data_IF_325179985501
#
_entry.id   IF_325179985501
#
_cell.length_a   1.000
_cell.length_b   1.000
_cell.length_c   1.000
_cell.angle_alpha   90.00
_cell.angle_beta   90.00
_cell.angle_gamma   90.00
#
_symmetry.space_group_name_H-M   'P 1'
#
loop_
_entity.id
_entity.type
_entity.pdbx_description
1 polymer ?
#
# COMPACT_ATOMS: atom_id res chain seq x y z
N UNK A 1 4.89 10.39 -5.12
CA UNK A 1 3.90 10.11 -5.24
C UNK A 1 3.38 10.24 -3.80
N UNK A 2 2.30 11.23 -3.37
CA UNK A 2 1.16 11.43 -2.27
C UNK A 2 0.45 10.67 -2.43
N UNK A 3 0.51 9.34 -1.52
CA UNK A 3 -0.39 8.62 -1.03
C UNK A 3 -1.09 8.73 0.41
N UNK A 4 -2.24 9.04 0.21
CA UNK A 4 -3.21 8.74 1.70
C UNK A 4 -3.73 7.92 2.34
N UNK A 5 -4.09 8.13 3.59
CA UNK A 5 -4.30 7.20 4.33
C UNK A 5 -5.74 6.61 3.60
N UNK A 6 -6.12 4.96 3.54
CA UNK A 6 -7.10 4.56 2.39
C UNK A 6 -7.51 4.82 1.13
N UNK A 7 -6.13 5.24 0.36
CA UNK A 7 -6.11 5.22 -0.74
C UNK A 7 -5.70 3.41 -1.26
N UNK A 8 -6.15 3.22 -2.45
CA UNK A 8 -5.83 1.86 -2.64
C UNK A 8 -4.84 2.07 -3.69
N UNK A 9 -3.44 0.90 -3.66
CA UNK A 9 -2.62 1.07 -4.47
C UNK A 9 -1.90 -0.21 -4.86
N UNK A 10 -1.21 0.12 -6.23
CA UNK A 10 -0.61 -1.37 -6.47
C UNK A 10 0.78 -1.59 -6.34
N UNK A 11 0.77 -2.70 -5.91
CA UNK A 11 2.48 -2.95 -5.33
C UNK A 11 3.28 -3.24 -6.91
N UNK A 12 4.85 -3.26 -6.82
CA UNK A 12 5.55 -3.25 -7.98
C UNK A 12 5.39 -4.96 -8.24
N UNK A 13 4.81 -5.49 -7.39
CA UNK A 13 4.59 -7.23 -7.68
C UNK A 13 3.68 -7.67 -8.47
N UNK A 14 2.32 -6.71 -8.22
CA UNK A 14 1.51 -6.93 -9.07
C UNK A 14 -0.06 -6.99 -8.09
N UNK A 15 0.60 -7.02 -7.10
CA UNK A 15 -0.47 -7.02 -5.69
C UNK A 15 -1.17 -5.77 -5.41
N UNK A 16 -2.65 -5.95 -5.20
CA UNK A 16 -3.14 -4.71 -4.58
C UNK A 16 -3.27 -4.65 -3.42
N UNK A 17 -3.14 -3.25 -2.06
CA UNK A 17 -3.23 -3.01 -1.06
C UNK A 17 -4.29 -1.90 -0.68
N UNK A 18 -4.89 -1.70 0.44
CA UNK A 18 -5.35 -0.63 0.82
C UNK A 18 -4.18 -0.23 2.23
N UNK A 19 -3.97 1.21 1.78
CA UNK A 19 -3.33 1.89 3.24
C UNK A 19 -3.68 2.32 4.23
N UNK A 20 -3.43 1.94 5.49
CA UNK A 20 -4.47 1.76 6.76
C UNK A 20 -2.76 2.77 7.71
N UNK A 21 -1.90 2.97 7.15
CA UNK A 21 -1.04 3.88 7.95
C UNK A 21 0.07 4.24 7.27
N UNK A 22 0.52 5.79 7.19
CA UNK A 22 1.56 6.57 6.58
C UNK A 22 2.41 6.64 7.75
N UNK A 23 3.67 6.28 7.40
CA UNK A 23 4.78 6.02 8.67
C UNK A 23 5.95 7.20 8.08
N UNK A 24 6.62 8.36 8.99
CA UNK A 24 7.12 9.05 8.99
C UNK A 24 6.80 10.03 7.74
N UNK A 25 7.36 10.38 7.32
CA UNK A 25 7.25 11.71 5.77
C UNK A 25 6.90 11.02 4.45
N UNK A 26 5.87 10.24 4.26
CA UNK A 26 5.63 8.90 2.94
C UNK A 26 7.05 8.49 2.91
N UNK A 27 7.64 7.60 3.84
CA UNK A 27 8.89 6.70 3.73
C UNK A 27 8.42 5.63 3.68
N UNK A 28 7.31 5.03 4.32
CA UNK A 28 6.93 3.63 4.49
C UNK A 28 5.35 3.91 4.42
N UNK A 29 4.25 2.68 4.31
CA UNK A 29 3.53 2.64 4.27
C UNK A 29 2.89 1.21 5.07
N UNK A 30 1.97 0.97 6.41
CA UNK A 30 1.00 -0.16 6.19
C UNK A 30 0.21 -0.35 5.72
N UNK A 31 0.08 -1.78 5.28
CA UNK A 31 -1.12 -1.81 4.13
C UNK A 31 -1.59 -3.27 3.80
N UNK A 32 -3.01 -2.90 3.98
CA UNK A 32 -3.60 -4.27 3.68
C UNK A 32 -3.65 -4.96 2.43
N UNK A 33 -2.82 -6.49 2.21
CA UNK A 33 -3.06 -6.36 1.06
C UNK A 33 -3.57 -7.77 0.50
N UNK A 34 -3.78 -7.38 -0.65
CA UNK A 34 -5.53 -8.29 -0.85
C UNK A 34 -5.15 -9.58 -1.30
N UNK A 35 -5.78 -10.63 -0.67
CA UNK A 35 -5.46 -11.99 -0.92
C UNK A 35 -7.42 -12.53 -1.15
N UNK A 36 -7.13 -13.79 -1.57
CA UNK A 36 -8.58 -13.98 -2.33
C UNK A 36 -9.76 -14.73 -1.62
N UNK A 37 -9.07 -14.59 -0.93
CA UNK A 37 -10.49 -15.00 0.80
C UNK A 37 -10.17 -14.16 2.47
N UNK A 38 -8.83 -13.08 2.10
CA UNK A 38 -8.49 -12.37 3.29
C UNK A 38 -7.46 -11.07 3.22
N UNK A 39 -6.78 -11.01 3.98
CA UNK A 39 -5.59 -9.88 3.33
C UNK A 39 -4.30 -10.10 4.61
N UNK A 40 -3.46 -9.91 4.08
CA UNK A 40 -2.29 -9.76 4.74
C UNK A 40 -1.62 -8.57 5.09
N UNK A 41 -1.43 -7.92 6.24
CA UNK A 41 -0.80 -6.64 6.81
C UNK A 41 0.59 -6.50 6.77
N UNK A 42 1.23 -5.97 5.99
CA UNK A 42 2.47 -5.41 5.90
C UNK A 42 3.43 -3.65 6.08
N UNK A 43 4.19 -3.93 5.95
CA UNK A 43 4.76 -2.29 5.74
C UNK A 43 5.56 -2.65 4.45
N UNK A 44 5.54 -1.52 3.58
CA UNK A 44 5.94 -1.23 1.89
C UNK A 44 6.44 0.24 2.23
N UNK A 45 7.60 -0.07 1.41
CA UNK A 45 8.68 1.35 1.14
C UNK A 45 7.93 1.88 0.01
N UNK A 46 7.53 3.41 0.03
CA UNK A 46 7.58 4.26 -1.11
C UNK A 46 8.07 3.45 -2.66
N UNK A 47 9.49 3.03 -2.70
CA UNK A 47 9.50 2.57 -3.78
C UNK A 47 9.44 1.31 -4.36
N UNK A 48 8.29 0.41 -3.69
CA UNK A 48 7.58 -0.63 -3.72
C UNK A 48 6.37 -0.23 -4.24
N UNK A 49 5.82 0.71 -4.72
CA UNK A 49 4.51 1.35 -5.04
C UNK A 49 5.12 1.08 -6.32
N UNK A 50 3.86 0.53 -6.97
CA UNK A 50 4.02 1.13 -8.77
C UNK A 50 2.61 2.13 -8.99
N UNK A 51 1.94 2.47 -8.10
CA UNK A 51 0.60 3.44 -8.88
C UNK A 51 -0.30 3.55 -7.48
N UNK A 52 -1.08 4.74 -7.33
CA UNK A 52 -2.26 4.66 -6.63
C UNK A 52 -3.41 4.31 -8.04
N UNK A 53 -4.34 3.78 -7.66
CA UNK A 53 -5.52 2.78 -8.55
C UNK A 53 -7.23 3.36 -7.94
N UNK A 54 -7.16 3.93 -6.93
CA UNK A 54 -8.30 4.61 -6.26
C UNK A 54 -8.03 5.53 -4.62
#
# INVERSE_FOLDING_TARGET
MKVKLYDNIKLKTGQTASVVEILGNHEAYIVDVDLVDDYETITVLNEQIAEVIS
#
